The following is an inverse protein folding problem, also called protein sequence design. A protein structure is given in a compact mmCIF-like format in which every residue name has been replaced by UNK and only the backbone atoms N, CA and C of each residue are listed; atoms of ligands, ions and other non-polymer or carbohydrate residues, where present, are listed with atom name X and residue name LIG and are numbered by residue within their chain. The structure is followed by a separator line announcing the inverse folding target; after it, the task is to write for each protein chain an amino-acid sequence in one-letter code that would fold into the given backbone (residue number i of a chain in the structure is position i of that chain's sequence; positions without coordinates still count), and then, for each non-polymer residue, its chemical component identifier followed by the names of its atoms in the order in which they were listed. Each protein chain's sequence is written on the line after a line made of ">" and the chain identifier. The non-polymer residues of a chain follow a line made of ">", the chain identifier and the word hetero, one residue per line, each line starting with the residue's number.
data_IF_978984521285
#
_entry.id   IF_978984521285
#
_cell.length_a   1.000
_cell.length_b   1.000
_cell.length_c   1.000
_cell.angle_alpha   90.00
_cell.angle_beta   90.00
_cell.angle_gamma   90.00
#
_symmetry.space_group_name_H-M   'P 1'
#
loop_
_entity.id
_entity.type
_entity.pdbx_description
1 polymer ?
#
# COMPACT_ATOMS: atom_id res chain seq x y z
N UNK A 1 9.11 -18.46 -31.62
CA UNK A 1 9.63 -18.72 -30.86
C UNK A 1 8.89 -18.37 -29.63
N UNK A 2 7.91 -19.34 -28.79
CA UNK A 2 6.72 -18.67 -28.28
C UNK A 2 7.22 -18.94 -26.85
N UNK A 3 7.67 -18.35 -26.11
CA UNK A 3 7.91 -18.49 -24.95
C UNK A 3 6.54 -18.13 -23.98
N UNK A 4 6.20 -19.31 -23.29
CA UNK A 4 5.04 -19.92 -22.64
C UNK A 4 6.15 -19.86 -20.98
N UNK A 5 5.46 -18.45 -20.47
CA UNK A 5 6.49 -18.10 -19.58
C UNK A 5 6.22 -19.46 -18.30
N UNK A 6 6.92 -19.96 -18.48
CA UNK A 6 6.87 -21.39 -17.05
C UNK A 6 7.43 -20.45 -15.81
N UNK A 7 6.68 -21.08 -14.61
CA UNK A 7 6.95 -20.55 -13.46
C UNK A 7 8.00 -19.99 -12.79
N UNK A 8 9.51 -20.17 -13.87
CA UNK A 8 10.53 -19.45 -13.16
C UNK A 8 10.71 -17.98 -13.39
N UNK A 9 10.06 -17.44 -14.44
CA UNK A 9 10.19 -15.67 -14.23
C UNK A 9 9.81 -15.55 -13.26
N UNK A 10 8.64 -15.38 -12.69
CA UNK A 10 8.02 -14.95 -11.29
C UNK A 10 8.72 -15.03 -10.27
N UNK A 11 9.84 -15.71 -10.14
CA UNK A 11 10.67 -15.75 -8.91
C UNK A 11 12.00 -15.58 -9.40
N UNK A 12 12.54 -14.31 -9.95
CA UNK A 12 12.94 -13.89 -9.59
C UNK A 12 13.73 -14.05 -8.34
N UNK A 13 15.31 -13.52 -8.29
CA UNK A 13 16.22 -13.54 -7.27
C UNK A 13 15.17 -12.08 -6.67
N UNK A 14 15.71 -12.12 -5.10
CA UNK A 14 14.71 -11.42 -4.29
C UNK A 14 15.02 -9.59 -4.98
N UNK A 15 16.38 -9.63 -5.45
CA UNK A 15 16.66 -8.07 -6.28
C UNK A 15 15.50 -7.73 -6.77
N UNK A 16 15.35 -9.13 -8.26
CA UNK A 16 14.60 -8.80 -9.15
C UNK A 16 12.97 -8.23 -8.75
N UNK A 17 12.72 -9.19 -7.69
CA UNK A 17 11.48 -8.32 -7.07
C UNK A 17 11.60 -7.31 -6.86
N UNK A 18 12.29 -7.06 -5.75
CA UNK A 18 11.94 -5.58 -5.44
C UNK A 18 12.20 -4.49 -5.96
N UNK A 19 13.17 -4.79 -7.29
CA UNK A 19 13.39 -3.60 -8.23
C UNK A 19 12.12 -4.02 -9.64
N UNK A 20 11.30 -4.63 -9.33
CA UNK A 20 10.42 -5.52 -9.80
C UNK A 20 10.99 -5.43 -11.90
N UNK A 21 11.99 -5.76 -11.96
CA UNK A 21 13.00 -5.99 -13.24
C UNK A 21 11.88 -7.06 -14.05
N UNK A 22 10.71 -7.90 -13.19
CA UNK A 22 10.54 -9.10 -14.49
C UNK A 22 9.46 -8.06 -15.18
N UNK A 23 8.93 -6.84 -14.54
CA UNK A 23 7.96 -6.21 -15.66
C UNK A 23 8.37 -5.53 -17.23
N UNK A 24 10.23 -5.39 -16.98
CA UNK A 24 10.76 -4.97 -18.22
C UNK A 24 11.11 -5.60 -19.42
N UNK A 25 10.64 -6.76 -19.52
CA UNK A 25 10.09 -7.98 -20.56
C UNK A 25 9.09 -7.64 -21.36
N UNK A 26 8.46 -7.07 -20.36
CA UNK A 26 7.13 -6.74 -21.03
C UNK A 26 6.52 -5.59 -21.42
N UNK A 27 7.28 -4.34 -20.59
CA UNK A 27 7.79 -2.74 -21.08
C UNK A 27 8.24 -2.86 -22.30
N UNK A 28 9.13 -3.59 -21.98
CA UNK A 28 10.27 -3.62 -23.75
C UNK A 28 9.36 -3.75 -24.84
N UNK A 29 8.08 -4.71 -25.14
CA UNK A 29 7.90 -5.72 -25.40
C UNK A 29 6.29 -4.15 -25.99
N UNK A 30 5.88 -3.88 -25.07
CA UNK A 30 4.82 -2.98 -25.49
C UNK A 30 5.09 -1.95 -26.11
N UNK A 31 6.95 -1.29 -25.82
CA UNK A 31 7.07 -0.32 -26.70
C UNK A 31 7.70 -0.40 -27.64
N UNK A 32 7.90 -1.91 -28.56
CA UNK A 32 8.00 -2.14 -29.47
C UNK A 32 6.82 -2.40 -30.72
N UNK A 33 5.97 -3.00 -29.85
CA UNK A 33 4.73 -3.71 -30.32
C UNK A 33 3.95 -3.46 -29.76
N UNK A 34 2.17 -3.48 -30.14
CA UNK A 34 1.46 -3.71 -29.57
C UNK A 34 0.64 -4.73 -28.84
N UNK A 35 1.13 -4.64 -27.59
CA UNK A 35 0.38 -5.98 -26.61
C UNK A 35 -0.47 -6.73 -27.15
N UNK A 36 -0.71 -8.05 -27.25
CA UNK A 36 -2.18 -8.65 -27.35
C UNK A 36 -2.08 -9.87 -26.29
N UNK A 37 -3.28 -10.45 -25.86
CA UNK A 37 -3.07 -11.40 -24.57
C UNK A 37 -2.88 -12.04 -24.15
N UNK A 38 -1.94 -13.10 -25.67
CA UNK A 38 -1.30 -13.74 -25.43
C UNK A 38 0.04 -13.59 -25.01
N UNK A 39 0.22 -12.46 -24.94
CA UNK A 39 1.86 -11.10 -24.48
C UNK A 39 1.85 -11.36 -22.97
N UNK A 40 0.70 -11.21 -22.39
CA UNK A 40 0.42 -10.96 -21.03
C UNK A 40 0.98 -12.42 -19.85
N UNK A 41 1.51 -12.05 -18.97
CA UNK A 41 1.77 -13.27 -18.32
C UNK A 41 0.48 -13.72 -17.51
N UNK A 42 0.73 -14.93 -17.64
CA UNK A 42 -0.58 -15.62 -16.45
C UNK A 42 -0.94 -15.46 -14.99
N UNK A 43 -2.20 -15.61 -14.36
CA UNK A 43 -2.12 -15.06 -13.20
C UNK A 43 -1.86 -16.16 -12.41
N UNK A 44 -0.67 -15.66 -11.82
CA UNK A 44 -0.28 -16.53 -10.47
C UNK A 44 -1.24 -17.43 -9.29
N UNK A 45 -0.33 -18.53 -9.63
CA UNK A 45 -1.27 -19.72 -8.81
C UNK A 45 -1.93 -19.24 -7.42
N UNK A 46 -1.43 -18.39 -7.00
CA UNK A 46 -1.98 -18.21 -5.92
C UNK A 46 -3.23 -16.88 -5.42
N UNK A 47 -3.04 -16.15 -6.65
CA UNK A 47 -4.10 -14.96 -7.16
C UNK A 47 -4.91 -15.46 -8.21
N UNK A 48 -4.73 -16.66 -8.45
CA UNK A 48 -6.33 -17.52 -9.25
C UNK A 48 -7.46 -17.06 -8.76
N UNK A 49 -8.11 -16.96 -9.39
CA UNK A 49 -9.54 -16.58 -8.63
C UNK A 49 -10.35 -17.72 -7.92
N UNK A 50 -10.23 -18.98 -7.98
CA UNK A 50 -10.66 -20.47 -7.63
C UNK A 50 -10.05 -20.41 -6.35
N UNK A 51 -8.65 -20.55 -6.38
CA UNK A 51 -7.72 -20.85 -5.04
C UNK A 51 -8.40 -19.89 -3.61
N UNK A 52 -8.20 -18.60 -4.67
CA UNK A 52 -8.21 -17.47 -3.33
C UNK A 52 -10.19 -17.07 -2.88
N UNK A 53 -11.03 -17.83 -3.51
CA UNK A 53 -12.17 -17.88 -3.59
C UNK A 53 -12.11 -19.06 -2.44
N UNK A 54 -11.84 -20.01 -2.74
CA UNK A 54 -11.29 -21.44 -1.52
C UNK A 54 -11.01 -20.92 -0.26
N UNK A 55 -10.18 -20.22 -0.58
CA UNK A 55 -9.74 -19.65 1.01
C UNK A 55 -10.37 -18.58 1.78
N UNK A 56 -11.27 -18.05 0.74
CA UNK A 56 -12.43 -17.25 1.76
C UNK A 56 -13.61 -18.10 1.71
N UNK A 57 -14.24 -18.89 1.22
CA UNK A 57 -14.91 -19.64 1.42
C UNK A 57 -14.85 -20.55 3.00
N UNK A 58 -13.59 -20.82 3.17
CA UNK A 58 -13.39 -21.86 4.27
C UNK A 58 -13.55 -20.70 5.69
N UNK A 59 -12.92 -19.66 5.59
CA UNK A 59 -13.44 -18.82 6.28
C UNK A 59 -14.76 -18.18 6.56
N UNK A 60 -16.03 -18.31 5.57
CA UNK A 60 -16.68 -17.83 5.11
C UNK A 60 -17.90 -19.45 6.27
N UNK A 61 -17.84 -20.28 5.35
CA UNK A 61 -18.41 -21.33 6.33
C UNK A 61 -17.86 -21.45 7.77
N UNK A 62 -16.84 -21.24 7.92
CA UNK A 62 -16.45 -21.35 9.59
C UNK A 62 -17.33 -20.30 10.63
N UNK A 63 -17.57 -18.99 9.54
CA UNK A 63 -18.29 -17.71 10.22
C UNK A 63 -19.75 -18.23 10.20
N UNK A 64 -20.03 -18.62 9.48
CA UNK A 64 -21.69 -19.05 9.51
C UNK A 64 -22.42 -20.10 10.60
N UNK A 65 -21.34 -20.75 11.21
CA UNK A 65 -21.83 -21.61 12.12
C UNK A 65 -21.68 -20.71 13.45
N UNK A 66 -21.74 -19.18 13.34
CA UNK A 66 -21.73 -18.59 14.63
C UNK A 66 -22.76 -17.74 14.75
N UNK A 67 -23.38 -17.61 15.67
CA UNK A 67 -24.61 -16.92 15.88
C UNK A 67 -25.03 -15.44 15.58
N UNK A 68 -23.91 -14.84 14.64
CA UNK A 68 -23.89 -13.61 14.48
C UNK A 68 -22.60 -13.43 13.05
N UNK A 69 -23.06 -14.05 11.72
CA UNK A 69 -21.97 -14.73 10.65
C UNK A 69 -21.69 -12.60 10.51
N UNK A 70 -20.35 -12.36 10.28
CA UNK A 70 -19.84 -10.99 9.61
C UNK A 70 -18.75 -11.69 8.56
N UNK A 71 -19.26 -11.24 7.39
CA UNK A 71 -18.69 -11.26 6.07
C UNK A 71 -17.24 -10.61 6.15
N UNK A 72 -17.39 -9.49 6.71
CA UNK A 72 -15.96 -8.40 7.12
C UNK A 72 -14.78 -9.73 7.93
N UNK A 73 -15.16 -9.88 8.71
CA UNK A 73 -14.49 -10.92 9.31
C UNK A 73 -13.91 -12.39 8.20
N UNK A 74 -14.33 -12.89 7.72
CA UNK A 74 -14.03 -13.64 7.16
C UNK A 74 -13.38 -13.46 5.77
N UNK A 75 -13.47 -11.85 4.83
CA UNK A 75 -12.64 -11.14 4.19
C UNK A 75 -11.36 -10.89 5.44
N UNK A 76 -11.32 -10.02 6.01
CA UNK A 76 -10.36 -9.80 6.81
C UNK A 76 -9.26 -10.80 7.29
N UNK A 77 -9.77 -12.24 7.45
CA UNK A 77 -9.16 -13.23 7.83
C UNK A 77 -8.40 -13.84 6.10
N UNK A 78 -8.61 -13.59 5.28
CA UNK A 78 -8.40 -14.01 3.92
C UNK A 78 -7.00 -13.07 3.28
N UNK A 79 -7.29 -11.83 3.72
CA UNK A 79 -6.63 -11.09 3.60
C UNK A 79 -5.48 -10.58 4.15
N UNK A 80 -5.47 -10.66 5.06
CA UNK A 80 -4.90 -9.96 6.54
C UNK A 80 -3.46 -10.31 6.46
N UNK A 81 -2.57 -11.12 6.08
CA UNK A 81 -1.00 -11.56 6.00
C UNK A 81 -0.80 -10.38 4.64
N UNK A 82 -1.27 -10.09 4.11
CA UNK A 82 -1.13 -9.36 2.70
C UNK A 82 -1.37 -7.98 2.88
N UNK A 83 -2.21 -7.89 3.95
CA UNK A 83 -2.37 -5.91 4.54
C UNK A 83 -1.73 -6.00 5.57
N UNK A 84 -0.92 -6.90 6.27
CA UNK A 84 0.60 -6.50 7.17
C UNK A 84 1.56 -6.31 6.59
N UNK A 85 1.87 -7.33 5.87
CA UNK A 85 3.15 -6.90 4.95
C UNK A 85 3.13 -5.48 4.05
N UNK A 86 2.09 -5.10 3.65
CA UNK A 86 2.21 -4.00 3.10
C UNK A 86 2.17 -2.97 4.10
N UNK A 87 1.87 -2.83 5.44
CA UNK A 87 1.81 -2.10 6.77
C UNK A 87 2.94 -2.21 7.07
N UNK A 88 4.20 -3.10 7.21
CA UNK A 88 5.02 -3.67 7.85
C UNK A 88 5.84 -2.61 6.80
N UNK A 89 6.56 -2.50 5.37
CA UNK A 89 7.01 -1.97 5.03
C UNK A 89 6.29 -0.51 4.90
N UNK A 90 5.30 0.37 5.19
CA UNK A 90 5.27 1.51 5.20
C UNK A 90 5.48 2.24 6.69
N UNK A 91 5.61 1.15 7.47
CA UNK A 91 5.96 1.30 8.63
C UNK A 91 7.65 1.47 8.61
N UNK A 92 8.29 1.05 7.95
CA UNK A 92 9.33 0.93 7.44
C UNK A 92 9.65 2.56 6.86
N UNK A 93 9.52 2.61 5.78
CA UNK A 93 9.05 3.68 4.80
C UNK A 93 9.04 4.84 6.17
N UNK A 94 8.10 4.92 7.04
CA UNK A 94 7.77 6.12 7.77
C UNK A 94 9.42 6.30 8.48
N UNK A 95 9.76 5.10 9.33
CA UNK A 95 11.37 5.25 9.88
C UNK A 95 12.10 5.81 9.26
N UNK A 96 12.17 5.33 8.03
CA UNK A 96 13.09 5.93 7.10
C UNK A 96 13.30 7.42 6.81
N UNK A 97 11.91 7.91 7.02
CA UNK A 97 11.78 9.57 6.35
C UNK A 97 11.80 10.42 7.28
N UNK A 98 11.48 9.77 8.66
CA UNK A 98 12.26 10.21 10.00
C UNK A 98 14.07 10.07 10.27
N UNK A 99 14.64 9.39 9.75
CA UNK A 99 16.22 9.40 9.47
C UNK A 99 16.72 9.95 8.32
N UNK A 100 15.89 10.57 7.55
CA UNK A 100 16.34 11.31 6.42
C UNK A 100 15.70 12.62 6.92
N UNK A 101 15.32 13.01 7.77
CA UNK A 101 14.93 14.20 8.50
C UNK A 101 16.30 14.76 9.22
N UNK A 102 16.61 13.61 9.85
CA UNK A 102 18.03 13.91 10.59
C UNK A 102 18.69 13.97 9.87
N UNK A 103 19.45 13.06 8.66
CA UNK A 103 20.70 13.59 8.22
C UNK A 103 20.63 14.88 7.17
N UNK A 104 19.21 15.44 7.05
CA UNK A 104 19.27 16.68 6.20
C UNK A 104 19.92 17.78 7.30
N UNK A 105 18.97 17.94 8.40
CA UNK A 105 19.34 18.50 9.56
C UNK A 105 20.76 18.79 9.75
N UNK A 106 21.38 17.76 10.09
CA UNK A 106 23.10 17.81 10.66
C UNK A 106 23.43 18.58 8.84
N UNK A 107 23.05 17.87 7.88
CA UNK A 107 23.44 18.67 6.54
C UNK A 107 23.84 19.82 6.47
N UNK A 108 22.56 20.49 7.01
CA UNK A 108 21.74 22.15 6.84
C UNK A 108 22.65 22.71 8.01
N UNK A 109 22.90 22.17 9.43
CA UNK A 109 24.00 22.86 10.14
C UNK A 109 25.30 23.12 9.56
N UNK A 110 25.99 21.96 8.59
CA UNK A 110 27.17 22.43 8.67
C UNK A 110 27.64 23.32 7.57
N UNK A 111 26.06 23.46 6.37
CA UNK A 111 26.09 24.21 5.39
C UNK A 111 26.12 26.13 5.98
N UNK A 112 25.16 25.40 6.83
CA UNK A 112 25.09 27.16 8.07
C UNK A 112 25.78 27.94 8.71
N UNK A 113 26.99 27.14 9.31
CA UNK A 113 28.14 26.73 10.46
C UNK A 113 27.93 27.36 11.08
N UNK A 114 26.73 27.19 12.11
CA UNK A 114 26.39 27.06 13.36
C UNK A 114 27.67 26.33 14.09
N UNK A 115 28.46 25.19 13.85
CA UNK A 115 29.91 24.14 13.98
C UNK A 115 31.05 25.22 13.81
N UNK A 116 31.12 25.90 12.80
CA UNK A 116 31.69 26.82 12.16
C UNK A 116 32.85 27.56 13.03
N UNK A 117 33.22 27.25 14.49
CA UNK A 117 34.11 28.17 15.42
C UNK A 117 34.96 27.65 15.53
N UNK A 118 35.81 26.11 14.98
CA UNK A 118 37.17 26.02 15.27
C UNK A 118 37.97 25.58 14.10
N UNK A 119 37.02 24.42 12.72
CA UNK A 119 37.26 23.61 11.70
C UNK A 119 36.85 24.03 10.98
N UNK A 120 37.60 25.13 9.84
CA UNK A 120 37.26 25.57 8.01
C UNK A 120 38.31 24.38 7.38
N UNK A 121 39.35 24.07 7.53
CA UNK A 121 39.24 23.24 7.12
C UNK A 121 39.51 21.67 7.33
N UNK A 122 38.76 20.93 6.51
CA UNK A 122 38.43 19.25 5.98
C UNK A 122 37.16 18.51 6.17
N UNK A 123 36.16 19.72 6.89
CA UNK A 123 34.58 18.81 6.60
C UNK A 123 34.18 18.80 5.44
N UNK A 124 35.28 18.82 4.19
CA UNK A 124 34.08 18.56 2.75
C UNK A 124 33.59 16.80 2.65
N UNK A 125 34.40 16.03 3.62
CA UNK A 125 34.25 14.50 3.69
C UNK A 125 33.08 14.14 5.03
N UNK A 126 32.68 15.17 5.78
CA UNK A 126 31.58 14.85 6.76
C UNK A 126 30.49 15.10 5.66
N UNK A 127 30.34 16.57 4.92
CA UNK A 127 28.99 17.37 4.01
C UNK A 127 28.84 16.35 3.37
N UNK A 128 30.01 15.88 2.34
CA UNK A 128 29.76 14.50 1.31
C UNK A 128 29.04 12.91 2.35
N UNK A 129 29.44 12.53 3.18
CA UNK A 129 29.31 11.66 3.87
C UNK A 129 27.78 11.70 4.17
N UNK A 130 26.74 12.82 4.53
CA UNK A 130 25.49 13.12 4.76
C UNK A 130 25.38 13.35 3.77
N UNK A 131 25.60 14.05 2.39
CA UNK A 131 24.78 13.91 1.03
C UNK A 131 25.03 12.72 0.84
N UNK A 132 25.63 11.81 0.59
CA UNK A 132 25.89 10.14 0.20
C UNK A 132 25.23 9.98 0.39
N UNK A 133 24.43 9.80 2.55
CA UNK A 133 23.59 9.42 3.31
C UNK A 133 22.30 9.66 2.53
N UNK A 134 21.91 10.92 2.40
CA UNK A 134 20.52 11.28 2.05
C UNK A 134 20.46 10.72 0.71
N UNK A 135 21.21 10.16 -0.13
CA UNK A 135 20.81 9.95 -1.63
C UNK A 135 20.37 8.54 -1.27
N UNK A 136 21.30 7.55 -0.45
CA UNK A 136 21.07 6.42 0.02
C UNK A 136 19.93 6.02 0.26
N UNK A 137 19.76 6.67 1.57
CA UNK A 137 18.64 7.15 1.78
C UNK A 137 16.59 6.76 1.52
N UNK A 138 16.97 7.99 0.60
CA UNK A 138 16.10 8.40 -0.26
C UNK A 138 15.51 7.07 -1.13
N UNK A 139 16.93 6.73 -1.72
CA UNK A 139 17.10 5.50 -2.75
C UNK A 139 16.17 4.09 -2.15
N UNK A 140 16.06 4.43 -0.77
CA UNK A 140 15.64 2.71 0.02
C UNK A 140 14.27 3.47 0.69
N UNK A 141 13.57 4.49 0.77
CA UNK A 141 12.55 5.01 0.66
C UNK A 141 11.91 4.82 -0.38
N UNK A 142 11.87 5.07 -1.84
CA UNK A 142 11.24 5.18 -2.79
C UNK A 142 10.97 3.31 -3.31
N UNK A 143 12.33 2.87 -2.96
CA UNK A 143 12.33 1.40 -2.64
C UNK A 143 10.99 0.44 -2.10
N UNK A 144 11.38 0.87 -0.65
CA UNK A 144 10.19 0.16 0.56
C UNK A 144 9.00 1.19 0.25
N UNK A 145 8.66 2.31 -0.32
CA UNK A 145 7.61 2.46 -0.96
C UNK A 145 6.65 1.99 -1.78
N UNK A 146 7.69 1.52 -3.04
CA UNK A 146 6.92 0.99 -4.08
C UNK A 146 6.64 -0.01 -3.78
N UNK A 147 7.02 -0.99 -2.82
CA UNK A 147 6.76 -2.31 -2.10
C UNK A 147 6.07 -2.21 -1.61
N UNK A 148 5.35 -1.47 -0.59
CA UNK A 148 4.47 -1.26 -0.07
C UNK A 148 3.11 -1.00 -0.64
N UNK A 149 2.99 0.05 -1.38
CA UNK A 149 1.58 -0.12 -2.97
C UNK A 149 1.64 -1.27 -3.25
N UNK A 150 2.84 -1.82 -4.00
CA UNK A 150 2.49 -3.36 -4.39
C UNK A 150 1.50 -4.25 -3.82
N UNK A 151 1.92 -4.07 -2.23
CA UNK A 151 1.39 -5.28 -1.75
C UNK A 151 -0.38 -4.66 -1.08
N UNK A 152 -0.50 -3.63 -0.87
CA UNK A 152 -1.55 -3.13 -0.68
C UNK A 152 -2.54 -2.78 -2.12
N UNK A 153 -2.07 -2.76 -3.23
CA UNK A 153 -2.79 -3.19 -4.81
C UNK A 153 -3.30 -4.59 -4.70
N UNK A 154 -2.74 -5.54 -4.66
CA UNK A 154 -2.76 -6.80 -4.27
C UNK A 154 -3.58 -7.31 -3.38
N UNK A 155 -4.20 -6.65 -2.13
CA UNK A 155 -4.89 -6.83 -1.22
C UNK A 155 -6.02 -6.56 -2.11
N UNK A 156 -6.31 -5.13 -2.53
CA UNK A 156 -7.55 -4.57 -2.95
C UNK A 156 -8.25 -5.18 -4.28
N UNK A 157 -7.14 -5.69 -5.38
CA UNK A 157 -7.61 -6.76 -6.24
C UNK A 157 -7.72 -7.69 -6.13
N UNK A 158 -7.94 -8.77 -4.69
CA UNK A 158 -7.88 -9.97 -4.32
C UNK A 158 -9.45 -9.75 -3.82
N UNK A 159 -9.59 -8.63 -2.59
CA UNK A 159 -11.04 -7.74 -2.29
C UNK A 159 -11.66 -8.14 -2.85
N UNK A 160 -11.75 -7.34 -4.31
CA UNK A 160 -12.57 -7.34 -5.58
C UNK A 160 -13.08 -8.62 -6.56
N UNK A 161 -11.74 -9.57 -6.27
CA UNK A 161 -11.99 -10.70 -6.84
C UNK A 161 -13.15 -11.39 -6.40
N UNK A 162 -12.59 -11.52 -4.86
CA UNK A 162 -13.68 -12.13 -4.42
C UNK A 162 -15.29 -12.08 -3.85
N UNK A 163 -15.22 -10.44 -4.23
CA UNK A 163 -16.50 -9.99 -4.07
C UNK A 163 -17.69 -10.37 -5.03
N UNK A 164 -16.79 -9.93 -6.53
CA UNK A 164 -17.35 -10.45 -7.45
C UNK A 164 -17.55 -11.88 -7.59
N UNK A 165 -16.94 -13.04 -7.37
CA UNK A 165 -17.06 -14.73 -7.21
C UNK A 165 -18.15 -14.75 -6.45
N UNK A 166 -18.28 -14.24 -5.19
CA UNK A 166 -19.07 -14.16 -4.04
C UNK A 166 -20.59 -13.56 -4.43
N UNK A 167 -20.70 -12.86 -5.12
CA UNK A 167 -22.30 -11.87 -5.62
C UNK A 167 -22.59 -12.84 -6.85
N UNK A 168 -21.51 -13.45 -7.53
CA UNK A 168 -21.98 -14.00 -8.93
C UNK A 168 -22.41 -15.49 -8.29
N UNK A 169 -21.98 -16.58 -7.34
CA UNK A 169 -22.13 -17.68 -7.11
C UNK A 169 -23.80 -17.29 -6.25
N UNK A 170 -24.24 -16.06 -5.29
CA UNK A 170 -24.93 -15.89 -4.72
C UNK A 170 -26.17 -15.91 -5.70
N UNK A 171 -26.21 -14.83 -6.70
CA UNK A 171 -27.23 -15.04 -7.98
C UNK A 171 -27.83 -16.57 -8.68
N UNK A 172 -26.71 -17.13 -8.62
CA UNK A 172 -26.89 -18.51 -9.11
C UNK A 172 -27.73 -19.36 -7.81
N UNK A 173 -27.94 -18.72 -6.97
CA UNK A 173 -28.64 -19.71 -6.12
C UNK A 173 -29.88 -19.42 -4.68
N UNK A 174 -29.75 -17.94 -5.35
CA UNK A 174 -31.39 -17.04 -4.61
C UNK A 174 -32.43 -17.42 -5.29
N UNK A 175 -33.72 -17.44 -4.81
CA UNK A 175 -34.76 -17.60 -5.23
C UNK A 175 -34.93 -16.71 -5.89
N UNK A 176 -35.74 -16.96 -7.11
CA UNK A 176 -36.31 -16.48 -7.89
C UNK A 176 -37.12 -15.47 -7.89
N UNK A 177 -38.50 -15.57 -6.96
CA UNK A 177 -39.07 -14.36 -6.25
C UNK A 177 -37.96 -13.32 -5.48
N UNK A 178 -36.91 -14.03 -4.81
CA UNK A 178 -36.22 -12.72 -4.30
C UNK A 178 -35.32 -12.34 -5.38
N UNK A 179 -35.22 -12.79 -6.44
CA UNK A 179 -34.50 -12.40 -7.52
C UNK A 179 -34.77 -11.52 -8.25
N UNK A 180 -36.20 -11.69 -8.48
CA UNK A 180 -37.26 -10.16 -9.29
C UNK A 180 -37.55 -8.92 -8.71
N UNK A 181 -37.19 -8.99 -7.08
CA UNK A 181 -37.05 -7.83 -6.60
C UNK A 181 -35.60 -7.04 -6.80
N UNK A 182 -34.73 -7.59 -7.53
CA UNK A 182 -33.04 -6.68 -7.41
C UNK A 182 -33.59 -6.68 -9.40
N UNK A 183 -33.13 -5.45 -9.37
CA UNK A 183 -32.92 -5.30 -11.01
C UNK A 183 -31.37 -5.91 -11.34
N UNK A 184 -31.51 -6.02 -12.37
CA UNK A 184 -29.88 -6.32 -13.20
C UNK A 184 -28.82 -5.01 -13.55
N UNK A 185 -29.63 -4.17 -13.20
CA UNK A 185 -28.79 -2.97 -13.59
C UNK A 185 -28.28 -2.53 -12.24
N UNK A 186 -29.26 -2.80 -11.20
CA UNK A 186 -28.68 -2.60 -9.53
C UNK A 186 -27.54 -2.99 -9.36
N UNK A 187 -27.40 -5.11 -9.83
CA UNK A 187 -26.49 -5.93 -10.06
C UNK A 187 -25.26 -5.23 -10.42
N UNK A 188 -25.39 -5.01 -11.73
CA UNK A 188 -24.28 -4.38 -13.02
C UNK A 188 -23.85 -3.29 -12.24
N UNK A 189 -24.56 -2.35 -11.39
CA UNK A 189 -23.85 -0.99 -10.99
C UNK A 189 -23.07 -1.15 -9.86
N UNK A 190 -23.59 -2.18 -9.09
CA UNK A 190 -22.70 -2.37 -7.51
C UNK A 190 -21.52 -3.34 -7.45
N UNK A 191 -21.47 -4.53 -8.69
CA UNK A 191 -20.54 -4.59 -9.40
C UNK A 191 -19.31 -3.76 -10.46
N UNK A 192 -19.93 -2.67 -10.88
CA UNK A 192 -18.97 -2.30 -11.80
C UNK A 192 -18.72 -0.54 -10.49
N UNK A 193 -19.41 0.05 -9.80
CA UNK A 193 -19.34 1.12 -9.27
C UNK A 193 -18.44 0.75 -7.93
N UNK A 194 -19.26 -0.01 -6.88
CA UNK A 194 -18.83 0.00 -5.18
C UNK A 194 -18.08 -1.45 -5.44
N UNK A 195 -18.05 -2.47 -6.11
CA UNK A 195 -16.47 -3.49 -5.81
C UNK A 195 -15.42 -2.57 -6.33
N UNK A 196 -15.47 -2.04 -7.77
CA UNK A 196 -14.15 -0.97 -8.11
C UNK A 196 -13.64 -0.51 -6.94
N UNK A 197 -14.30 0.31 -6.24
CA UNK A 197 -13.79 1.43 -5.30
C UNK A 197 -12.13 0.75 -4.15
N UNK A 198 -12.73 -0.93 -4.10
CA UNK A 198 -12.06 -1.46 -3.29
C UNK A 198 -10.32 -1.41 -3.56
N UNK A 199 -10.05 -1.53 -5.19
CA UNK A 199 -8.78 -1.41 -5.64
C UNK A 199 -7.57 -0.07 -5.43
N UNK A 200 -8.58 0.95 -4.95
CA UNK A 200 -8.27 2.33 -4.26
C UNK A 200 -7.96 2.91 -2.80
N UNK A 201 -9.41 2.32 -2.50
CA UNK A 201 -9.78 2.51 -0.97
C UNK A 201 -9.48 1.85 -0.15
N UNK A 202 -9.03 0.81 -0.02
CA UNK A 202 -7.76 -0.31 0.86
C UNK A 202 -6.76 0.16 0.67
N UNK A 203 -5.74 1.27 0.49
CA UNK A 203 -4.96 1.83 0.51
C UNK A 203 -4.73 2.76 1.66
N UNK A 204 -5.75 3.72 2.20
CA UNK A 204 -6.04 4.47 3.02
C UNK A 204 -6.52 3.37 4.52
N UNK A 205 -6.75 2.08 3.92
CA UNK A 205 -6.93 1.70 5.48
C UNK A 205 -5.47 1.33 6.00
N UNK A 206 -4.55 1.50 5.29
CA UNK A 206 -3.37 1.55 6.42
C UNK A 206 -2.94 2.81 7.22
N UNK A 207 -3.39 3.93 6.68
CA UNK A 207 -3.47 4.90 7.77
C UNK A 207 -4.07 5.14 8.80
N UNK A 208 -4.90 4.81 8.85
CA UNK A 208 -5.69 4.83 10.51
C UNK A 208 -4.59 4.28 11.47
N UNK A 209 -3.78 3.23 11.22
CA UNK A 209 -3.12 2.39 12.16
C UNK A 209 -1.68 3.21 12.17
N UNK A 210 -1.44 3.46 11.09
CA UNK A 210 0.34 3.71 11.09
C UNK A 210 0.07 5.84 11.54
N UNK A 211 -1.16 6.49 10.95
CA UNK A 211 -1.10 7.96 11.41
C UNK A 211 -1.19 8.07 12.80
N UNK A 212 -1.57 7.77 13.95
CA UNK A 212 -1.47 7.74 15.66
C UNK A 212 0.18 8.05 15.63
N UNK A 213 0.57 6.03 15.74
CA UNK A 213 2.35 6.17 15.30
C UNK A 213 2.88 7.13 14.86
N UNK A 214 2.86 7.63 13.86
CA UNK A 214 3.40 8.28 12.94
C UNK A 214 3.53 9.79 13.91
N UNK A 215 2.62 10.37 14.38
CA UNK A 215 2.13 11.69 15.16
C UNK A 215 2.95 11.29 16.64
N UNK A 216 2.66 10.24 17.14
CA UNK A 216 3.73 10.05 18.53
C UNK A 216 4.90 10.47 18.09
N UNK A 217 5.70 9.55 17.34
CA UNK A 217 7.09 9.86 17.03
C UNK A 217 7.23 10.66 16.68
N UNK A 218 6.53 11.74 15.42
CA UNK A 218 6.67 12.91 15.46
C UNK A 218 6.44 14.44 16.97
N UNK A 219 5.89 13.86 17.54
CA UNK A 219 5.92 14.45 19.01
C UNK A 219 6.77 14.36 19.48
N UNK A 220 7.61 12.94 19.80
CA UNK A 220 8.74 12.79 20.66
C UNK A 220 10.01 13.49 19.94
N UNK A 221 10.02 13.63 18.81
CA UNK A 221 11.41 14.38 18.15
C UNK A 221 10.79 15.89 18.06
N UNK A 222 9.74 16.54 18.27
CA UNK A 222 9.19 17.57 18.61
C UNK A 222 10.12 18.27 19.83
N UNK A 223 9.75 17.44 20.78
CA UNK A 223 9.42 17.88 22.32
C UNK A 223 11.05 17.93 22.37
N UNK A 224 12.18 16.92 21.85
CA UNK A 224 13.17 16.58 21.76
C UNK A 224 13.98 18.00 21.36
N UNK A 225 13.92 18.54 20.18
CA UNK A 225 14.66 19.21 19.06
C UNK A 225 14.03 20.76 19.70
N UNK A 226 12.41 20.68 19.60
CA UNK A 226 12.13 22.37 19.70
C UNK A 226 11.21 22.60 20.92
N UNK A 227 11.24 21.68 21.84
CA UNK A 227 10.53 21.61 23.17
C UNK A 227 9.40 21.91 22.88
N UNK A 228 8.17 22.87 23.52
CA UNK A 228 6.66 23.12 23.55
C UNK A 228 7.04 23.83 22.66
N UNK A 229 7.27 24.56 21.94
CA UNK A 229 7.00 25.44 20.79
C UNK A 229 6.55 24.72 19.81
N UNK A 230 6.92 24.38 19.31
CA UNK A 230 6.66 22.61 18.01
C UNK A 230 4.99 22.02 18.21
N UNK A 231 3.95 22.16 19.45
CA UNK A 231 3.73 21.23 19.97
C UNK A 231 2.41 22.06 18.97
N UNK A 232 2.49 23.80 19.38
CA UNK A 232 1.86 24.35 18.50
C UNK A 232 1.08 23.98 17.07
N UNK A 233 2.42 23.49 16.24
CA UNK A 233 2.18 23.16 14.83
C UNK A 233 1.09 22.11 14.62
N UNK A 234 1.78 21.01 15.80
CA UNK A 234 0.73 19.73 15.90
C UNK A 234 -0.86 20.14 16.07
N UNK A 235 -0.79 21.01 17.13
CA UNK A 235 -2.26 21.63 17.61
C UNK A 235 -3.07 22.31 16.17
N UNK A 236 -2.34 23.08 15.80
CA UNK A 236 -3.48 23.18 14.33
C UNK A 236 -3.29 22.16 13.16
N UNK A 237 -2.42 21.09 13.05
CA UNK A 237 -2.97 20.16 12.10
C UNK A 237 -4.03 19.35 12.65
N UNK A 238 -4.21 19.03 13.97
CA UNK A 238 -5.20 18.26 14.70
C UNK A 238 -6.47 19.52 14.54
N UNK A 239 -6.34 20.62 14.65
CA UNK A 239 -7.57 21.61 14.30
C UNK A 239 -7.99 21.81 13.03
N UNK A 240 -6.92 21.88 11.84
CA UNK A 240 -7.61 21.38 10.75
C UNK A 240 -7.79 20.18 10.08
N UNK A 241 -7.79 19.32 10.96
CA UNK A 241 -8.41 17.72 10.12
C UNK A 241 -9.52 17.67 10.68
N UNK A 242 -10.66 17.93 11.25
CA UNK A 242 -11.99 18.19 11.04
C UNK A 242 -12.68 19.00 9.96
N UNK A 243 -11.61 20.54 9.89
CA UNK A 243 -12.65 21.29 8.61
C UNK A 243 -12.25 20.45 7.42
N UNK A 244 -11.01 19.67 7.17
CA UNK A 244 -10.95 18.93 5.80
C UNK A 244 -12.02 17.61 5.89
N UNK A 245 -12.68 17.51 7.03
CA UNK A 245 -13.81 16.00 7.10
C UNK A 245 -14.92 16.48 6.35
N UNK A 246 -15.43 17.54 7.17
CA UNK A 246 -16.51 17.98 7.44
C UNK A 246 -16.44 19.30 5.20
N UNK A 247 -15.27 19.58 5.06
CA UNK A 247 -15.42 19.76 3.70
C UNK A 247 -15.56 18.26 2.68
N UNK A 248 -14.96 17.35 3.14
CA UNK A 248 -15.29 16.03 2.45
C UNK A 248 -16.64 15.10 2.40
N UNK A 249 -17.48 16.16 3.29
CA UNK A 249 -18.47 15.72 3.54
C UNK A 249 -19.30 16.08 2.30
N UNK A 250 -18.88 17.85 2.09
CA UNK A 250 -19.72 19.11 1.40
C UNK A 250 -19.36 18.00 -0.17
N UNK A 251 -18.29 17.81 -0.55
CA UNK A 251 -18.08 17.68 -1.79
C UNK A 251 -17.77 15.90 -2.13
#
# INVERSE_FOLDING_TARGET
>A
MILNPRKSDFRGNLISQFYFSWLDKLLLRGFRKTLTQIDLFPCPKEQCSKRLFERFDKHWQTELKKNNPDIKKSLAKTLYSLFLIGGFFFLIENLLLFTLGIFVGNFSSLCTGENATNQIDNNWRSSLGYALGITIVSIIITMTHSMAFYFVYCVGMQMRAICIIAIFKKILRIQQSVLHKVSVGHIINLVSNDVFKFDYGIRYTNAFWLCPIVILISTIIILVNIRSIGLLGIGYIILHTPIQVVLGFIF
#
